data_IF_702261403177
#
_entry.id   IF_702261403177
#
_cell.length_a   1.000
_cell.length_b   1.000
_cell.length_c   1.000
_cell.angle_alpha   90.00
_cell.angle_beta   90.00
_cell.angle_gamma   90.00
#
_symmetry.space_group_name_H-M   'P 1'
#
loop_
_entity.id
_entity.type
_entity.pdbx_description
1 polymer ?
#
# COMPACT_ATOMS: atom_id res chain seq x y z
N UNK A 1 44.53 -25.98 13.56
CA UNK A 1 44.29 -26.48 12.17
C UNK A 1 43.33 -25.58 11.93
N UNK A 2 43.90 -24.99 10.59
CA UNK A 2 43.45 -23.92 9.84
C UNK A 2 42.25 -25.23 8.62
N UNK A 3 41.18 -24.96 8.13
CA UNK A 3 41.17 -24.43 6.83
C UNK A 3 39.91 -23.34 6.61
N UNK A 4 39.82 -22.51 5.91
CA UNK A 4 39.14 -21.23 5.84
C UNK A 4 39.13 -21.27 4.03
N UNK A 5 38.42 -21.98 3.36
CA UNK A 5 37.66 -21.90 2.20
C UNK A 5 36.58 -22.04 1.69
N UNK A 6 35.67 -21.23 1.44
CA UNK A 6 34.58 -21.15 0.61
C UNK A 6 33.84 -19.93 0.29
N UNK A 7 33.76 -18.61 -0.70
CA UNK A 7 33.62 -17.84 -0.59
C UNK A 7 32.20 -17.03 -0.68
N UNK A 8 31.39 -16.02 -0.40
CA UNK A 8 30.66 -15.86 -0.97
C UNK A 8 30.28 -14.83 -1.91
N UNK A 9 29.19 -15.05 -3.00
CA UNK A 9 28.94 -14.75 -4.18
C UNK A 9 28.00 -13.58 -3.98
N UNK A 10 28.06 -12.86 -4.30
CA UNK A 10 27.58 -11.33 -4.20
C UNK A 10 27.36 -10.89 -6.30
N UNK A 11 26.57 -10.80 -6.82
CA UNK A 11 26.39 -10.03 -7.95
C UNK A 11 26.52 -11.29 -9.25
N UNK A 12 25.38 -11.14 -10.01
CA UNK A 12 25.20 -11.15 -11.53
C UNK A 12 23.86 -10.68 -11.49
N UNK A 13 22.83 -9.86 -12.22
CA UNK A 13 23.24 -9.65 -13.50
C UNK A 13 22.86 -7.73 -13.77
N UNK A 14 23.74 -7.06 -14.42
CA UNK A 14 23.44 -5.87 -14.98
C UNK A 14 24.09 -6.21 -16.39
N UNK A 15 23.60 -6.05 -17.64
CA UNK A 15 23.85 -5.85 -19.14
C UNK A 15 22.81 -6.43 -19.65
N UNK A 16 21.90 -5.85 -20.04
CA UNK A 16 22.05 -5.79 -22.04
C UNK A 16 21.03 -4.72 -21.98
N UNK A 17 21.84 -3.28 -22.33
CA UNK A 17 21.46 -2.36 -23.34
C UNK A 17 21.70 -3.23 -25.03
N UNK A 18 21.19 -2.67 -25.78
CA UNK A 18 20.03 -1.79 -26.56
C UNK A 18 19.63 -2.74 -27.56
N UNK A 19 18.63 -1.71 -28.24
CA UNK A 19 17.85 -1.81 -29.27
C UNK A 19 16.82 -1.00 -29.49
N UNK A 20 17.35 0.19 -29.92
CA UNK A 20 15.99 0.87 -30.48
C UNK A 20 16.19 0.42 -32.13
N UNK A 21 14.54 1.13 -32.41
CA UNK A 21 14.57 2.30 -33.27
C UNK A 21 12.78 3.03 -33.52
N UNK A 22 12.62 4.17 -33.84
CA UNK A 22 11.79 4.80 -34.13
C UNK A 22 10.10 5.41 -33.39
N UNK A 23 10.02 6.50 -33.09
CA UNK A 23 8.65 6.92 -32.34
C UNK A 23 7.51 6.27 -33.19
N UNK A 24 6.48 6.99 -32.50
CA UNK A 24 4.72 6.79 -33.07
C UNK A 24 4.65 8.02 -32.55
N UNK A 25 4.21 8.91 -33.51
CA UNK A 25 3.80 10.25 -33.34
C UNK A 25 2.36 10.30 -32.15
N UNK A 26 2.40 11.54 -31.79
CA UNK A 26 0.60 11.65 -30.55
C UNK A 26 -0.34 11.61 -32.06
N UNK A 27 -1.20 10.77 -31.41
CA UNK A 27 -2.70 10.83 -31.33
C UNK A 27 -3.15 12.52 -31.22
N UNK A 28 -3.58 12.98 -31.94
CA UNK A 28 -3.95 14.41 -31.68
C UNK A 28 -5.46 14.32 -31.89
N UNK A 29 -6.36 14.75 -31.24
CA UNK A 29 -7.78 14.85 -31.14
C UNK A 29 -8.22 15.67 -32.24
N UNK A 30 -8.34 15.23 -32.97
CA UNK A 30 -9.08 16.05 -34.38
C UNK A 30 -10.03 15.16 -35.70
N UNK A 31 -10.34 13.92 -35.04
CA UNK A 31 -11.14 13.57 -35.62
C UNK A 31 -12.67 12.66 -35.48
N UNK A 32 -13.13 13.78 -34.94
CA UNK A 32 -15.02 13.84 -34.44
C UNK A 32 -15.67 15.29 -35.38
N UNK A 33 -15.59 15.53 -36.38
CA UNK A 33 -16.28 16.86 -37.05
C UNK A 33 -16.46 15.99 -38.89
N UNK A 34 -17.95 15.91 -38.68
CA UNK A 34 -18.40 15.72 -40.07
C UNK A 34 -19.37 14.66 -40.10
N UNK A 35 -21.02 15.04 -39.69
CA UNK A 35 -22.22 14.34 -39.63
C UNK A 35 -23.19 14.96 -38.71
N UNK A 36 -23.96 15.87 -38.93
CA UNK A 36 -25.18 16.11 -38.97
C UNK A 36 -25.66 17.51 -39.64
N UNK A 37 -26.01 17.32 -40.57
CA UNK A 37 -26.88 18.87 -41.14
C UNK A 37 -28.35 18.07 -41.03
N UNK A 38 -29.47 18.23 -39.89
CA UNK A 38 -30.61 18.01 -39.80
C UNK A 38 -30.77 19.02 -38.37
N UNK A 39 -32.19 19.80 -39.36
CA UNK A 39 -32.62 21.13 -38.72
C UNK A 39 -33.34 20.26 -38.00
N UNK A 40 -33.92 20.35 -36.69
CA UNK A 40 -35.27 20.75 -35.99
C UNK A 40 -35.07 21.55 -34.90
N UNK A 41 -35.81 22.71 -34.89
CA UNK A 41 -35.74 23.30 -33.51
C UNK A 41 -36.75 22.79 -32.49
N UNK A 42 -35.85 22.53 -31.73
CA UNK A 42 -36.45 22.49 -30.01
C UNK A 42 -35.46 22.91 -28.84
N UNK A 43 -35.93 23.68 -28.22
CA UNK A 43 -35.24 24.62 -26.97
C UNK A 43 -35.56 23.95 -25.75
N UNK A 44 -35.25 22.35 -25.86
CA UNK A 44 -35.40 21.33 -24.75
C UNK A 44 -34.34 20.24 -24.32
N UNK A 45 -33.76 20.76 -23.03
CA UNK A 45 -33.47 19.98 -22.39
C UNK A 45 -32.50 18.92 -22.40
N UNK A 46 -31.08 18.96 -22.99
CA UNK A 46 -30.17 18.31 -23.29
C UNK A 46 -28.63 18.56 -22.98
N UNK A 47 -28.49 18.76 -22.26
CA UNK A 47 -26.99 19.11 -21.68
C UNK A 47 -26.57 18.46 -20.21
N UNK A 48 -26.66 17.27 -19.85
CA UNK A 48 -26.52 16.44 -18.77
C UNK A 48 -25.56 15.72 -19.19
N UNK A 49 -24.38 15.57 -20.03
CA UNK A 49 -23.13 15.00 -20.02
C UNK A 49 -22.37 15.28 -18.85
N UNK A 50 -23.01 13.69 -18.15
CA UNK A 50 -22.12 12.93 -16.90
C UNK A 50 -20.63 13.42 -16.34
N UNK A 51 -21.20 14.85 -15.11
CA UNK A 51 -20.01 15.26 -14.18
C UNK A 51 -20.67 14.45 -12.95
N UNK A 52 -19.59 13.34 -12.62
CA UNK A 52 -20.06 12.55 -11.35
C UNK A 52 -20.72 13.24 -10.77
N UNK A 53 -21.36 13.65 -9.11
CA UNK A 53 -21.39 14.27 -8.88
C UNK A 53 -20.63 14.14 -7.58
N UNK A 54 -20.23 15.07 -6.51
CA UNK A 54 -19.33 15.14 -5.96
C UNK A 54 -19.74 13.74 -4.75
N UNK A 55 -20.57 13.25 -4.34
CA UNK A 55 -20.65 12.01 -3.75
C UNK A 55 -20.26 11.31 -4.62
N UNK A 56 -20.56 10.90 -5.59
CA UNK A 56 -20.01 9.40 -6.39
C UNK A 56 -18.31 9.82 -6.67
N UNK A 57 -17.94 10.42 -6.70
CA UNK A 57 -16.32 10.74 -6.45
C UNK A 57 -15.81 10.08 -5.05
N UNK A 58 -16.04 10.73 -4.21
CA UNK A 58 -15.48 10.08 -2.93
C UNK A 58 -16.11 8.41 -2.43
N UNK A 59 -17.06 8.06 -3.08
CA UNK A 59 -17.46 6.73 -2.95
C UNK A 59 -16.50 5.91 -4.17
N UNK A 60 -15.97 6.06 -4.96
CA UNK A 60 -15.48 5.65 -5.88
C UNK A 60 -13.55 5.64 -5.59
N UNK A 61 -13.58 6.39 -5.27
CA UNK A 61 -11.88 6.92 -4.53
C UNK A 61 -11.77 6.01 -3.11
N UNK A 62 -12.67 5.60 -2.44
CA UNK A 62 -12.74 4.74 -1.43
C UNK A 62 -12.66 3.31 -1.68
N UNK A 63 -13.22 2.99 -2.80
CA UNK A 63 -13.14 1.80 -3.24
C UNK A 63 -11.76 1.46 -3.98
N UNK A 64 -11.59 2.48 -4.94
CA UNK A 64 -9.75 2.23 -5.05
C UNK A 64 -8.65 2.18 -4.25
N UNK A 65 -9.09 2.74 -3.25
CA UNK A 65 -7.97 2.85 -1.87
C UNK A 65 -8.44 1.65 -1.48
N UNK A 66 -9.59 0.89 -0.92
CA UNK A 66 -9.37 -0.58 -0.38
C UNK A 66 -9.35 -1.34 -1.32
N UNK A 67 -9.37 -1.35 -2.63
CA UNK A 67 -9.04 -2.25 -3.42
C UNK A 67 -7.18 -2.11 -3.36
N UNK A 68 -6.49 -1.17 -3.37
CA UNK A 68 -4.89 -1.08 -3.07
C UNK A 68 -4.30 -1.42 -1.91
N UNK A 69 -4.90 -1.20 -0.77
CA UNK A 69 -5.08 -1.49 0.46
C UNK A 69 -5.00 -3.21 0.09
N UNK A 70 -6.02 -3.69 -0.14
CA UNK A 70 -6.18 -5.43 -0.23
C UNK A 70 -5.56 -6.05 -1.10
N UNK A 71 -4.76 -5.01 -2.15
CA UNK A 71 -4.05 -5.70 -3.05
C UNK A 71 -1.97 -5.75 -2.58
N UNK A 72 -1.90 -4.60 -1.35
CA UNK A 72 -0.93 -4.33 -1.01
C UNK A 72 -0.85 -5.41 0.39
N UNK A 73 -1.81 -5.59 0.78
CA UNK A 73 -2.33 -6.92 2.20
C UNK A 73 -1.92 -8.36 1.36
N UNK A 74 -2.33 -8.64 0.33
CA UNK A 74 -2.10 -9.71 -0.74
C UNK A 74 -0.70 -10.73 -0.62
N UNK A 75 -0.10 -9.17 -1.30
CA UNK A 75 1.30 -9.15 -1.38
C UNK A 75 2.36 -9.09 -0.44
N UNK A 76 2.22 -8.83 0.97
CA UNK A 76 2.46 -8.74 1.72
C UNK A 76 2.47 -10.22 2.23
N UNK A 77 0.81 -10.54 2.10
CA UNK A 77 0.77 -12.10 2.94
C UNK A 77 1.94 -12.93 1.97
N UNK A 78 1.94 -13.41 0.77
CA UNK A 78 2.76 -13.33 0.13
C UNK A 78 4.30 -13.88 0.25
N UNK A 79 4.60 -12.55 0.66
CA UNK A 79 6.29 -12.52 0.54
C UNK A 79 6.15 -13.07 2.32
N UNK A 80 5.47 -12.75 3.21
CA UNK A 80 5.63 -13.19 4.37
C UNK A 80 6.00 -15.25 4.42
N UNK A 81 4.77 -15.58 3.63
CA UNK A 81 4.46 -17.09 3.19
C UNK A 81 6.43 -17.45 2.23
N UNK A 82 6.44 -16.59 1.69
CA UNK A 82 8.04 -17.21 0.87
C UNK A 82 9.19 -16.78 1.60
N UNK A 83 8.71 -16.12 2.91
CA UNK A 83 10.22 -15.57 3.47
C UNK A 83 9.81 -16.62 4.93
N UNK A 84 9.27 -17.58 4.97
CA UNK A 84 8.88 -18.84 6.24
C UNK A 84 8.62 -18.11 7.21
N UNK A 85 7.27 -16.72 6.89
CA UNK A 85 7.02 -16.72 8.55
C UNK A 85 6.03 -17.50 8.66
N UNK A 86 5.33 -17.92 10.00
CA UNK A 86 4.77 -18.51 10.95
C UNK A 86 3.56 -17.27 11.45
N UNK A 87 2.60 -18.52 12.27
CA UNK A 87 1.32 -18.24 12.61
C UNK A 87 1.20 -16.57 12.07
N UNK A 88 0.91 -16.39 10.21
CA UNK A 88 0.74 -15.69 9.61
C UNK A 88 -1.11 -15.02 10.02
N UNK A 89 -1.65 -14.04 10.60
CA UNK A 89 -2.74 -13.65 10.61
C UNK A 89 -2.81 -12.28 9.71
N UNK A 90 -3.86 -12.26 8.94
CA UNK A 90 -4.05 -11.11 8.40
C UNK A 90 -5.31 -10.65 7.90
N UNK A 91 -5.39 -9.61 8.37
CA UNK A 91 -7.18 -8.85 7.74
C UNK A 91 -7.83 -8.58 6.55
N UNK A 92 -7.57 -9.79 5.67
CA UNK A 92 -8.37 -10.22 4.48
C UNK A 92 -9.77 -11.29 4.58
N UNK A 93 -10.44 -11.03 3.65
CA UNK A 93 -11.93 -12.27 3.79
C UNK A 93 -11.07 -13.55 3.60
N UNK A 94 -11.67 -14.41 4.22
CA UNK A 94 -10.92 -15.68 4.43
C UNK A 94 -9.93 -16.35 5.17
N UNK A 95 -8.95 -15.16 6.01
CA UNK A 95 -7.84 -15.43 6.79
C UNK A 95 -7.95 -15.59 7.98
N UNK A 96 -7.36 -16.25 8.95
CA UNK A 96 -7.96 -15.57 10.39
C UNK A 96 -7.03 -14.43 10.79
N UNK A 97 -7.98 -13.62 10.97
CA UNK A 97 -7.82 -11.74 11.42
C UNK A 97 -6.72 -12.17 12.22
N UNK A 98 -5.76 -10.84 12.58
CA UNK A 98 -5.23 -10.55 13.77
C UNK A 98 -5.67 -10.11 15.07
N UNK A 99 -5.14 -10.25 16.17
CA UNK A 99 -5.42 -10.05 17.48
C UNK A 99 -5.41 -8.79 17.66
N UNK A 100 -6.98 -7.98 18.18
CA UNK A 100 -6.69 -6.71 18.29
C UNK A 100 -5.63 -6.16 19.34
N UNK A 101 -4.88 -5.37 19.21
CA UNK A 101 -3.95 -4.63 20.34
C UNK A 101 -4.65 -3.09 20.87
N UNK A 102 -4.24 -3.14 22.17
CA UNK A 102 -5.53 -2.20 23.26
C UNK A 102 -4.59 -1.29 24.13
N UNK A 103 -4.70 -0.38 24.13
CA UNK A 103 -4.23 0.76 25.70
C UNK A 103 -4.25 -0.10 26.94
N UNK A 104 -3.85 0.12 27.44
CA UNK A 104 -4.51 -0.80 29.11
C UNK A 104 -5.10 0.43 29.41
N UNK A 105 -4.62 1.19 29.56
CA UNK A 105 -5.24 2.30 30.35
C UNK A 105 -6.87 2.55 29.85
N UNK A 106 -7.06 2.95 28.66
CA UNK A 106 -8.44 3.27 28.05
C UNK A 106 -8.75 1.86 27.28
N UNK A 107 -8.96 0.97 27.19
CA UNK A 107 -9.02 -0.42 26.13
C UNK A 107 -9.47 0.13 25.11
N UNK A 108 -9.12 1.26 24.32
CA UNK A 108 -9.39 1.88 23.23
C UNK A 108 -7.95 0.83 22.13
N UNK A 109 -8.86 0.43 21.11
CA UNK A 109 -7.24 -0.68 20.58
C UNK A 109 -7.84 -0.61 18.65
N UNK A 110 -6.90 -1.34 18.32
CA UNK A 110 -7.09 -1.48 16.79
C UNK A 110 -6.49 -2.81 16.51
N UNK A 111 -7.06 -3.28 15.42
CA UNK A 111 -6.51 -4.62 14.71
C UNK A 111 -5.44 -4.35 13.56
N UNK A 112 -4.16 -4.79 13.61
CA UNK A 112 -3.18 -4.62 12.54
C UNK A 112 -3.89 -5.24 11.37
N UNK A 113 -3.69 -4.55 10.25
CA UNK A 113 -3.48 -5.28 9.02
C UNK A 113 -2.81 -6.82 8.59
N UNK A 114 -1.80 -7.19 9.31
CA UNK A 114 -1.61 -8.15 9.66
C UNK A 114 -0.11 -8.61 11.22
N UNK A 115 -0.36 -9.73 11.38
CA UNK A 115 0.59 -10.41 12.10
C UNK A 115 1.40 -11.60 12.02
N UNK A 116 2.80 -11.69 12.27
CA UNK A 116 3.37 -12.78 12.02
C UNK A 116 4.24 -13.74 12.79
N UNK A 117 5.25 -14.60 12.68
CA UNK A 117 6.22 -14.81 14.01
C UNK A 117 7.78 -15.11 12.60
N UNK A 118 8.81 -14.45 13.41
CA UNK A 118 10.25 -14.89 12.73
C UNK A 118 10.75 -15.24 13.54
N UNK A 119 11.56 -16.62 13.33
CA UNK A 119 12.27 -16.57 14.89
C UNK A 119 12.19 -16.45 16.07
N UNK A 120 10.50 -16.86 16.44
CA UNK A 120 10.08 -16.30 17.56
C UNK A 120 9.79 -15.11 18.07
N UNK A 121 10.19 -13.38 17.13
CA UNK A 121 9.78 -12.82 17.15
C UNK A 121 8.62 -12.10 16.29
N UNK A 122 8.00 -11.56 17.35
CA UNK A 122 6.24 -10.94 16.42
C UNK A 122 6.91 -10.08 15.24
N UNK A 123 6.01 -9.68 14.43
CA UNK A 123 5.94 -8.49 13.43
C UNK A 123 4.35 -8.46 13.48
N UNK A 124 4.32 -7.12 13.46
CA UNK A 124 3.00 -6.50 13.30
C UNK A 124 3.38 -5.57 12.36
N UNK A 125 2.15 -5.32 11.33
CA UNK A 125 2.23 -5.12 10.15
C UNK A 125 0.95 -3.75 10.18
N UNK A 126 1.65 -2.98 9.43
CA UNK A 126 0.03 -1.82 8.71
C UNK A 126 0.01 -1.45 7.72
N UNK A 127 -0.17 -1.98 6.82
CA UNK A 127 -0.63 -1.36 5.02
C UNK A 127 -1.05 -0.11 5.01
N UNK A 128 -0.41 0.65 4.53
CA UNK A 128 -0.97 2.28 4.24
C UNK A 128 -0.41 2.43 2.66
N UNK A 129 -1.91 3.15 1.79
CA UNK A 129 -1.15 3.90 1.09
C UNK A 129 -1.06 4.85 0.37
N UNK A 130 -0.25 5.63 -0.43
CA UNK A 130 -0.09 6.71 -0.81
C UNK A 130 -0.54 8.21 0.24
N UNK A 131 -2.22 7.78 -0.48
CA UNK A 131 -2.73 8.97 0.17
C UNK A 131 -3.66 8.91 1.55
N UNK A 132 -3.44 7.86 2.41
CA UNK A 132 -3.78 7.70 3.70
C UNK A 132 -2.13 7.47 4.71
N UNK A 133 -1.23 7.79 4.48
CA UNK A 133 0.04 8.46 5.63
C UNK A 133 -0.07 9.53 6.12
N UNK A 134 -1.20 10.41 5.73
CA UNK A 134 -1.04 11.47 6.37
C UNK A 134 -2.03 12.15 7.44
N UNK A 135 -3.56 10.65 7.97
CA UNK A 135 -4.03 10.45 8.05
C UNK A 135 -3.88 10.72 9.27
N UNK A 136 -5.65 11.24 10.63
CA UNK A 136 -5.42 10.71 12.17
C UNK A 136 -4.99 9.40 12.57
N UNK A 137 -6.32 9.20 11.60
CA UNK A 137 -6.33 7.11 11.69
C UNK A 137 -5.12 6.14 11.60
N UNK A 138 -4.50 6.77 10.69
CA UNK A 138 -3.18 5.80 10.28
C UNK A 138 -2.01 6.20 11.61
N UNK A 139 -2.25 7.71 11.93
CA UNK A 139 -1.48 8.27 12.96
C UNK A 139 -1.77 7.10 14.36
N UNK A 140 -3.14 7.25 14.70
CA UNK A 140 -3.48 6.39 15.95
C UNK A 140 -3.20 5.41 15.98
N UNK A 141 -3.39 3.83 15.18
CA UNK A 141 -2.72 3.03 14.56
C UNK A 141 -1.39 2.55 14.53
N UNK A 142 -0.47 3.85 13.97
CA UNK A 142 1.01 3.76 14.25
C UNK A 142 1.76 3.33 15.58
N UNK A 143 0.89 4.59 16.34
CA UNK A 143 1.26 4.77 17.76
C UNK A 143 1.15 3.86 18.42
N UNK A 144 -0.09 3.32 18.42
CA UNK A 144 -0.64 2.22 19.59
C UNK A 144 0.40 0.99 18.90
N UNK A 145 0.84 0.58 18.23
CA UNK A 145 1.58 -0.35 17.05
C UNK A 145 3.05 -0.51 17.49
N UNK A 146 3.13 1.23 17.66
CA UNK A 146 4.64 1.48 17.71
C UNK A 146 4.97 1.69 19.66
N UNK A 147 3.85 1.76 20.16
CA UNK A 147 4.18 1.63 22.11
C UNK A 147 4.03 -0.04 22.13
N UNK A 148 3.07 -0.58 21.77
CA UNK A 148 2.78 -1.82 21.69
C UNK A 148 4.36 -2.83 21.76
N UNK A 149 4.97 -2.55 20.86
CA UNK A 149 6.35 -3.74 20.32
C UNK A 149 7.28 -2.48 21.90
N UNK A 150 7.32 -1.63 21.46
CA UNK A 150 8.66 -1.53 22.88
C UNK A 150 9.43 -2.15 23.98
N UNK A 151 8.24 -2.92 24.44
CA UNK A 151 9.28 -3.54 25.47
C UNK A 151 8.85 -5.09 25.64
N UNK A 152 8.39 -5.47 23.85
CA UNK A 152 7.97 -7.14 23.76
C UNK A 152 9.37 -7.14 22.67
N UNK A 153 9.35 -8.62 22.35
CA UNK A 153 10.18 -9.43 21.53
C UNK A 153 9.55 -9.25 20.10
N UNK A 154 9.28 -7.92 19.72
CA UNK A 154 8.59 -7.53 18.76
C UNK A 154 8.99 -6.83 17.73
N UNK A 155 8.55 -6.50 16.64
CA UNK A 155 8.35 -5.20 15.57
C UNK A 155 7.53 -5.13 15.00
N UNK A 156 7.52 -3.45 14.80
CA UNK A 156 6.54 -2.67 14.10
C UNK A 156 7.01 -2.57 11.95
N UNK A 157 6.35 -2.75 11.39
CA UNK A 157 6.50 -2.70 10.11
C UNK A 157 5.16 -1.88 9.54
N UNK A 158 5.57 -0.51 9.06
CA UNK A 158 4.88 0.03 7.80
C UNK A 158 5.11 -0.54 6.85
N UNK A 159 4.00 -1.03 6.19
CA UNK A 159 4.15 -1.22 4.25
C UNK A 159 3.22 -0.04 3.52
N UNK A 160 3.99 -0.23 2.38
CA UNK A 160 3.73 0.61 1.56
C UNK A 160 3.87 0.76 0.42
N UNK A 161 2.93 1.49 -0.46
CA UNK A 161 3.27 1.15 -1.96
C UNK A 161 4.59 1.77 -2.93
N UNK A 162 5.50 0.87 -3.46
CA UNK A 162 6.28 1.00 -3.92
C UNK A 162 6.92 2.74 -4.44
N UNK A 163 7.75 3.54 -3.59
CA UNK A 163 8.42 4.79 -4.17
C UNK A 163 7.30 5.40 -3.00
N UNK A 164 6.67 5.04 -2.22
CA UNK A 164 6.28 5.84 -1.13
C UNK A 164 7.12 5.94 -0.24
N UNK A 165 8.15 5.02 0.13
CA UNK A 165 9.36 4.70 1.36
C UNK A 165 9.72 5.75 1.86
N UNK A 166 10.16 6.89 0.94
CA UNK A 166 10.61 8.06 1.49
C UNK A 166 9.71 9.08 2.48
N UNK A 167 8.59 9.20 1.81
CA UNK A 167 7.34 9.98 2.22
C UNK A 167 6.41 9.21 3.89
N UNK A 168 6.89 8.37 3.65
CA UNK A 168 6.37 7.13 4.56
C UNK A 168 7.50 7.15 5.97
N UNK A 169 8.75 7.54 5.75
CA UNK A 169 9.87 7.37 6.95
C UNK A 169 9.71 8.81 7.45
N UNK A 170 9.28 10.01 6.40
CA UNK A 170 9.41 11.21 6.82
C UNK A 170 8.66 11.67 7.69
N UNK A 171 7.50 11.30 7.25
CA UNK A 171 6.05 11.02 8.16
C UNK A 171 6.16 10.39 9.35
N UNK A 172 6.56 9.32 9.76
CA UNK A 172 7.10 7.59 11.24
C UNK A 172 7.73 9.29 11.64
N UNK A 173 8.79 10.05 11.21
CA UNK A 173 9.38 11.35 12.15
C UNK A 173 9.25 12.20 12.81
N UNK A 174 8.40 12.68 11.62
CA UNK A 174 7.20 13.53 12.32
C UNK A 174 6.63 13.27 13.28
N UNK A 175 5.92 12.33 13.23
CA UNK A 175 5.09 11.71 14.71
C UNK A 175 5.71 10.79 15.79
N UNK A 176 7.28 11.10 15.35
CA UNK A 176 8.26 10.65 16.46
C UNK A 176 8.03 9.17 17.00
N UNK A 177 7.94 8.77 16.00
CA UNK A 177 7.81 6.98 15.83
C UNK A 177 8.90 6.08 15.14
N UNK A 178 9.45 5.05 15.83
CA UNK A 178 10.48 3.95 15.73
C UNK A 178 9.53 2.97 14.82
N UNK A 179 9.76 2.65 13.53
CA UNK A 179 8.88 1.53 13.04
C UNK A 179 9.83 1.27 11.44
N UNK A 180 10.13 -0.24 11.23
CA UNK A 180 10.85 -0.28 10.39
C UNK A 180 9.61 -0.02 8.94
N UNK A 181 10.17 0.54 7.52
CA UNK A 181 9.56 0.93 6.40
C UNK A 181 9.70 -0.07 5.49
N UNK A 182 8.80 -0.49 4.68
CA UNK A 182 8.60 -2.01 3.88
C UNK A 182 8.12 -1.64 2.18
N UNK A 183 8.82 -1.13 1.52
CA UNK A 183 7.74 -0.60 0.21
C UNK A 183 7.78 -2.26 -0.67
N UNK A 184 6.10 -2.07 -1.00
CA UNK A 184 5.61 -3.68 -1.81
C UNK A 184 5.18 -2.92 -3.11
#
# INVERSE_FOLDING_TARGET
>A
MHDPNAPGLINALLANRADTPVPARPLTLSALSRGLLGLDSNPGALSSFLTPQPRQLGALAQLFAESEHDRLLEKLRARLVANLYSDIKVDLPGYVKPDRIVWTDTQRGHEPDATAYYLMKQHVFEVETADSLGDEHTYEQCRLFAAYVRDKFAEFTLIVPSGSGFAARSQLHRWGLSATVLEI
#
